data_IF_599277723004
#
_entry.id   IF_599277723004
#
_cell.length_a   1.000
_cell.length_b   1.000
_cell.length_c   1.000
_cell.angle_alpha   90.00
_cell.angle_beta   90.00
_cell.angle_gamma   90.00
#
_symmetry.space_group_name_H-M   'P 1'
#
loop_
_entity.id
_entity.type
_entity.pdbx_description
1 polymer ?
#
# COMPACT_ATOMS: atom_id res chain seq x y z
N UNK A 1 -14.85 -4.56 12.46
CA UNK A 1 -13.54 -4.74 12.32
C UNK A 1 -12.94 -3.73 11.98
N UNK A 2 -11.43 -2.81 12.57
CA UNK A 2 -11.00 -1.94 12.20
C UNK A 2 -10.24 -2.61 10.74
N UNK A 3 -10.17 -1.72 9.24
CA UNK A 3 -9.15 -2.60 7.83
C UNK A 3 -8.09 -2.00 8.53
N UNK A 4 -7.19 -0.90 9.18
CA UNK A 4 -5.97 -0.55 9.82
C UNK A 4 -5.86 -1.08 11.02
N UNK A 5 -5.09 -1.89 11.54
CA UNK A 5 -4.56 -2.07 12.98
C UNK A 5 -3.35 -1.04 13.36
N UNK A 6 -2.86 -0.24 14.08
CA UNK A 6 -2.35 0.55 14.71
C UNK A 6 -1.83 0.63 15.64
N UNK A 7 -0.15 0.27 15.48
CA UNK A 7 0.46 0.03 17.36
C UNK A 7 1.36 0.73 17.28
N UNK A 8 2.18 0.79 18.42
CA UNK A 8 3.02 1.53 18.39
C UNK A 8 4.36 0.38 18.88
N UNK A 9 5.08 0.24 19.07
CA UNK A 9 6.71 -0.05 19.86
C UNK A 9 7.57 0.65 19.97
N UNK A 10 7.40 1.82 21.07
CA UNK A 10 8.82 2.86 21.42
C UNK A 10 8.60 3.86 20.52
N UNK A 11 9.40 3.99 19.79
CA UNK A 11 9.47 4.81 18.44
C UNK A 11 9.02 4.14 16.73
N UNK A 12 8.39 3.24 16.70
CA UNK A 12 8.05 2.66 15.48
C UNK A 12 6.26 2.84 15.96
N UNK A 13 5.90 2.77 14.66
CA UNK A 13 4.42 3.36 14.85
C UNK A 13 4.46 1.49 13.70
N UNK A 14 3.80 0.98 14.08
CA UNK A 14 3.25 -0.27 13.42
C UNK A 14 1.80 -0.31 12.50
N UNK A 15 1.56 -0.23 10.92
CA UNK A 15 0.33 -0.24 10.78
C UNK A 15 0.18 -1.58 9.72
N UNK A 16 -0.50 -2.82 10.65
CA UNK A 16 -0.99 -3.65 9.72
C UNK A 16 -2.39 -3.51 8.93
N UNK A 17 -2.51 -3.78 7.67
CA UNK A 17 -3.43 -4.26 6.63
C UNK A 17 -4.27 -4.92 7.52
N UNK A 18 -5.61 -4.98 7.55
CA UNK A 18 -6.03 -6.08 8.41
C UNK A 18 -7.75 -6.05 7.75
N UNK A 19 -7.85 -6.79 5.92
CA UNK A 19 -8.98 -6.68 5.20
C UNK A 19 -8.44 -8.40 4.75
N UNK A 20 -8.62 -9.61 5.99
CA UNK A 20 -8.20 -10.46 5.53
C UNK A 20 -9.21 -11.08 4.87
N UNK A 21 -10.54 -10.83 4.38
CA UNK A 21 -11.64 -11.62 3.48
C UNK A 21 -11.40 -11.27 2.25
N UNK A 22 -10.67 -9.95 2.11
CA UNK A 22 -10.39 -9.73 1.13
C UNK A 22 -9.05 -9.33 0.31
N UNK A 23 -8.23 -10.22 1.16
CA UNK A 23 -6.69 -10.40 1.35
C UNK A 23 -5.89 -8.83 0.97
N UNK A 24 -6.38 -8.16 1.93
CA UNK A 24 -5.78 -6.60 2.17
C UNK A 24 -5.83 -6.11 0.87
N UNK A 25 -7.18 -5.84 0.01
CA UNK A 25 -7.08 -5.49 -0.94
C UNK A 25 -7.62 -4.33 -0.49
N UNK A 26 -6.30 -2.94 -1.18
CA UNK A 26 -6.71 -1.54 -1.07
C UNK A 26 -7.71 -0.83 -2.11
N UNK A 27 -8.77 -0.73 -1.13
CA UNK A 27 -10.29 0.04 -1.02
C UNK A 27 -9.68 1.42 -0.35
N UNK A 28 -10.90 2.64 -0.91
CA UNK A 28 -10.63 4.26 -0.41
C UNK A 28 -10.44 4.29 0.91
N UNK A 29 -11.45 3.35 1.98
CA UNK A 29 -11.16 3.62 3.23
C UNK A 29 -10.04 3.57 3.97
N UNK A 30 -9.08 1.60 3.69
CA UNK A 30 -7.97 1.80 3.85
C UNK A 30 -6.92 2.33 3.55
N UNK A 31 -7.01 3.12 2.29
CA UNK A 31 -5.81 4.48 1.75
C UNK A 31 -6.04 5.41 2.80
N UNK A 32 -7.36 5.68 2.55
CA UNK A 32 -7.76 7.04 3.96
C UNK A 32 -7.31 6.98 5.21
N UNK A 33 -7.40 5.71 6.07
CA UNK A 33 -6.74 5.48 7.47
C UNK A 33 -5.66 5.18 7.34
N UNK A 34 -4.76 4.76 6.45
CA UNK A 34 -3.31 4.67 6.16
C UNK A 34 -2.75 5.78 6.16
N UNK A 35 -2.97 6.99 5.03
CA UNK A 35 -3.08 8.16 4.72
C UNK A 35 -2.44 8.88 6.28
N UNK A 36 -4.33 8.63 7.12
CA UNK A 36 -4.54 9.66 8.07
C UNK A 36 -3.23 9.56 9.05
N UNK A 37 -2.93 8.01 9.26
CA UNK A 37 -2.04 7.61 10.39
C UNK A 37 -0.75 8.22 9.85
N UNK A 38 -0.06 8.25 8.72
CA UNK A 38 1.14 8.67 8.33
C UNK A 38 1.11 9.93 8.56
N UNK A 39 0.20 10.76 8.21
CA UNK A 39 0.33 12.06 8.45
C UNK A 39 0.23 12.38 10.42
N UNK A 40 -0.42 12.06 10.91
CA UNK A 40 -0.39 11.78 12.45
C UNK A 40 1.08 11.68 12.75
N UNK A 41 1.65 10.97 12.08
CA UNK A 41 3.02 10.08 12.59
C UNK A 41 4.17 10.84 12.21
N UNK A 42 4.22 11.99 11.15
CA UNK A 42 4.79 12.82 10.39
C UNK A 42 4.81 14.57 11.16
N UNK A 43 4.30 14.38 12.07
CA UNK A 43 4.17 15.46 13.31
C UNK A 43 4.69 15.20 14.38
N UNK A 44 4.18 14.12 14.89
CA UNK A 44 4.66 13.27 15.86
C UNK A 44 6.31 12.87 16.32
N UNK A 45 7.18 13.94 16.98
CA UNK A 45 8.54 14.13 17.60
C UNK A 45 8.49 12.39 18.12
N UNK A 46 7.77 12.16 18.34
CA UNK A 46 7.82 10.63 19.27
C UNK A 46 8.08 9.51 18.83
N UNK A 47 7.55 9.20 17.18
CA UNK A 47 7.59 8.70 15.83
C UNK A 47 9.08 9.25 15.32
N UNK A 48 9.75 7.76 14.82
CA UNK A 48 10.92 8.10 13.76
C UNK A 48 10.68 7.29 12.59
N UNK A 49 9.80 6.21 12.69
CA UNK A 49 9.97 5.10 11.83
C UNK A 49 8.41 4.53 11.96
N UNK A 50 7.74 4.22 10.38
CA UNK A 50 6.88 4.03 10.14
C UNK A 50 6.77 2.33 9.37
N UNK A 51 5.98 1.28 9.80
CA UNK A 51 6.48 -0.25 8.85
C UNK A 51 4.77 -0.12 9.22
N UNK A 52 4.98 -0.51 7.10
CA UNK A 52 3.58 -1.25 7.22
C UNK A 52 3.75 -2.74 7.11
N UNK A 53 3.00 -3.55 7.11
CA UNK A 53 2.76 -5.09 6.87
C UNK A 53 1.27 -5.25 6.57
N UNK A 54 1.02 -7.03 6.50
CA UNK A 54 -0.08 -7.22 5.92
C UNK A 54 0.18 -8.77 7.41
N UNK A 55 -0.43 -9.83 6.01
CA UNK A 55 -0.54 -11.24 7.30
C UNK A 55 0.40 -12.14 6.71
N UNK A 56 0.52 -13.30 7.29
CA UNK A 56 1.27 -14.37 6.78
C UNK A 56 1.21 -14.64 4.82
N UNK A 57 0.16 -14.39 4.79
CA UNK A 57 -0.33 -15.02 3.08
C UNK A 57 -0.44 -13.87 2.53
N UNK A 58 -0.70 -12.22 2.71
CA UNK A 58 -1.08 -11.64 1.82
C UNK A 58 -0.37 -10.17 2.60
N UNK A 59 0.37 -9.53 2.06
CA UNK A 59 0.92 -8.48 2.02
C UNK A 59 -0.36 -7.04 1.37
N UNK A 60 -0.83 -7.42 0.78
CA UNK A 60 -1.52 -6.78 -0.49
C UNK A 60 -1.76 -7.40 -1.63
N UNK A 61 -3.63 -7.50 -2.17
CA UNK A 61 -3.81 -8.10 -3.12
C UNK A 61 -3.61 -7.41 -4.12
N UNK A 62 -3.56 -6.01 -4.11
CA UNK A 62 -4.10 -5.40 -5.29
C UNK A 62 -5.12 -4.05 -4.95
N UNK A 63 -5.35 -3.15 -5.57
CA UNK A 63 -6.96 -2.32 -5.55
C UNK A 63 -8.08 -3.21 -5.17
N UNK A 64 -8.55 -2.79 -4.30
CA UNK A 64 -10.23 -3.57 -4.45
C UNK A 64 -11.00 -3.79 -5.58
N UNK A 65 -11.15 -4.62 -6.71
CA UNK A 65 -11.76 -4.68 -7.84
C UNK A 65 -13.02 -4.79 -7.78
N UNK A 66 -13.63 -4.48 -6.34
CA UNK A 66 -15.17 -4.43 -6.40
C UNK A 66 -15.56 -2.70 -6.55
N UNK A 67 -14.81 -2.26 -5.60
CA UNK A 67 -14.93 -1.20 -5.58
C UNK A 67 -14.53 -0.42 -7.32
N UNK A 68 -13.57 -0.48 -7.74
CA UNK A 68 -13.14 -0.07 -9.24
C UNK A 68 -14.36 -0.28 -10.34
N UNK A 69 -14.85 -1.28 -9.86
CA UNK A 69 -16.24 -2.06 -11.11
C UNK A 69 -17.53 -0.98 -11.15
N UNK A 70 -17.65 -0.90 -9.90
CA UNK A 70 -18.61 0.28 -9.68
C UNK A 70 -18.59 1.44 -9.75
N UNK A 71 -17.85 1.86 -10.39
CA UNK A 71 -17.32 3.22 -10.97
C UNK A 71 -17.69 3.53 -11.97
N UNK A 72 -18.69 4.46 -12.87
CA UNK A 72 -18.73 5.06 -14.30
C UNK A 72 -17.77 5.97 -14.46
N UNK A 73 -17.78 6.38 -15.66
CA UNK A 73 -16.83 7.95 -16.18
C UNK A 73 -16.52 8.26 -15.19
N UNK A 74 -17.68 9.54 -14.58
CA UNK A 74 -17.87 10.96 -13.69
C UNK A 74 -17.00 10.22 -12.58
N UNK A 75 -17.96 9.04 -12.00
CA UNK A 75 -17.43 8.97 -10.55
C UNK A 75 -15.52 8.42 -10.64
N UNK A 76 -15.19 8.12 -11.69
CA UNK A 76 -13.34 7.64 -12.35
C UNK A 76 -12.65 8.77 -12.36
N UNK A 77 -13.45 9.84 -13.05
CA UNK A 77 -12.67 11.31 -12.81
C UNK A 77 -12.53 12.10 -11.92
N UNK A 78 -13.45 11.70 -10.91
CA UNK A 78 -13.64 12.50 -9.52
C UNK A 78 -13.29 11.24 -8.45
N UNK A 79 -12.10 10.75 -8.72
CA UNK A 79 -12.00 9.69 -8.04
C UNK A 79 -10.24 10.37 -7.47
N UNK A 80 -10.63 9.80 -5.40
CA UNK A 80 -9.71 10.42 -4.81
C UNK A 80 -8.72 9.46 -4.61
N UNK A 81 -8.51 8.68 -5.05
CA UNK A 81 -7.10 7.65 -4.61
C UNK A 81 -5.59 8.70 -5.52
N UNK A 82 -5.65 9.01 -6.83
CA UNK A 82 -4.56 9.75 -6.91
C UNK A 82 -4.09 10.76 -5.72
N UNK A 83 -5.15 11.49 -5.32
CA UNK A 83 -5.04 12.85 -4.49
C UNK A 83 -4.40 10.93 -2.71
N UNK A 84 -4.52 10.36 -2.48
CA UNK A 84 -4.24 9.40 -1.91
C UNK A 84 -3.07 8.69 -1.86
N UNK A 85 -2.95 8.50 -3.41
CA UNK A 85 -1.31 8.43 -3.49
C UNK A 85 -0.24 9.28 -3.64
N UNK A 86 -0.46 10.25 -3.42
CA UNK A 86 0.23 11.51 -3.57
C UNK A 86 0.97 11.93 -2.37
N UNK A 87 -0.37 12.04 -1.32
CA UNK A 87 -0.41 12.17 0.51
C UNK A 87 0.44 10.80 1.07
N UNK A 88 0.27 9.98 0.34
CA UNK A 88 1.34 8.60 1.09
C UNK A 88 3.03 8.49 0.57
N UNK A 89 2.81 9.13 -0.75
CA UNK A 89 4.45 9.94 -1.66
C UNK A 89 4.74 10.81 -0.82
N UNK A 90 4.10 12.06 -0.32
CA UNK A 90 4.60 13.06 0.84
C UNK A 90 5.23 12.48 1.92
N UNK A 91 5.20 12.01 2.68
CA UNK A 91 5.41 10.83 3.74
C UNK A 91 6.81 11.26 4.23
N UNK A 92 7.62 11.98 5.04
CA UNK A 92 8.77 12.55 5.54
C UNK A 92 9.69 11.68 6.24
N UNK A 93 9.08 10.51 7.11
CA UNK A 93 9.54 10.06 8.04
C UNK A 93 10.15 8.24 7.17
N UNK A 94 11.04 7.97 7.34
CA UNK A 94 11.27 6.29 6.83
C UNK A 94 10.24 5.29 6.86
N UNK A 95 10.20 5.27 5.95
CA UNK A 95 9.03 4.21 5.61
C UNK A 95 9.49 2.72 5.31
N UNK A 96 8.96 1.80 5.71
CA UNK A 96 9.26 0.09 5.88
C UNK A 96 7.88 -0.53 5.11
N UNK A 97 8.32 -1.34 4.11
CA UNK A 97 7.40 -2.68 4.05
C UNK A 97 7.88 -3.54 4.75
N UNK A 98 7.49 -4.34 5.40
CA UNK A 98 7.63 -5.80 5.75
C UNK A 98 6.28 -6.64 5.24
N UNK A 99 6.94 -7.33 4.39
CA UNK A 99 6.38 -8.09 3.01
C UNK A 99 6.26 -9.52 3.27
N UNK A 100 5.28 -10.38 3.73
CA UNK A 100 4.82 -11.78 3.64
C UNK A 100 3.76 -11.90 2.55
N UNK A 101 4.00 -13.43 1.91
CA UNK A 101 3.26 -13.92 0.75
C UNK A 101 2.84 -12.95 -0.28
N UNK A 102 1.75 -12.55 -0.57
CA UNK A 102 1.59 -11.29 -2.03
C UNK A 102 1.25 -10.26 -1.34
N UNK A 103 2.15 -9.57 -2.41
CA UNK A 103 1.96 -8.02 -3.12
C UNK A 103 2.19 -7.80 -4.06
N UNK A 104 0.91 -7.46 -4.91
CA UNK A 104 0.55 -7.76 -6.09
C UNK A 104 -0.58 -6.40 -6.47
N UNK A 105 -0.45 -5.86 -7.75
CA UNK A 105 -0.56 -4.91 -8.28
C UNK A 105 -0.50 -3.65 -7.06
N UNK A 106 -1.87 -2.74 -7.09
CA UNK A 106 -1.52 -1.67 -6.09
C UNK A 106 -1.01 -2.33 -4.67
N UNK A 107 -0.61 -3.43 -4.12
CA UNK A 107 0.05 -3.39 -3.11
C UNK A 107 1.48 -3.64 -2.97
N UNK A 108 2.05 -4.28 -4.62
CA UNK A 108 3.08 -4.49 -5.05
C UNK A 108 3.57 -2.70 -5.28
N UNK A 109 3.07 -1.96 -5.69
CA UNK A 109 3.11 -0.32 -5.66
C UNK A 109 3.20 0.38 -4.02
N UNK A 110 2.33 0.14 -2.97
CA UNK A 110 2.77 0.16 -2.11
C UNK A 110 4.03 -0.41 -1.36
N UNK A 111 4.08 -1.46 -1.32
CA UNK A 111 5.85 -1.89 -0.87
C UNK A 111 6.94 -0.63 -1.44
N UNK A 112 6.83 -0.85 -3.13
CA UNK A 112 7.78 -0.07 -3.65
C UNK A 112 7.92 1.36 -3.45
N UNK A 113 7.16 2.00 -3.09
CA UNK A 113 6.62 3.24 -2.19
C UNK A 113 7.46 3.31 -1.10
N UNK A 114 7.63 2.40 -0.17
CA UNK A 114 8.38 2.51 0.88
C UNK A 114 9.83 2.77 0.41
N UNK A 115 10.47 3.37 1.73
CA UNK A 115 12.15 3.50 1.53
C UNK A 115 13.05 2.16 1.39
N UNK A 116 12.22 1.23 2.19
CA UNK A 116 12.94 0.33 2.43
C UNK A 116 11.99 -1.09 2.60
N UNK A 117 12.23 -2.16 1.84
CA UNK A 117 11.34 -3.00 1.59
C UNK A 117 11.88 -4.77 2.47
N UNK A 118 11.98 -5.23 3.01
CA UNK A 118 11.88 -6.36 3.88
C UNK A 118 10.50 -7.06 3.65
N UNK A 119 11.42 -8.54 2.81
CA UNK A 119 10.65 -9.17 2.70
C UNK A 119 11.10 -10.75 2.90
N UNK A 120 9.72 -11.27 3.72
CA UNK A 120 10.19 -12.73 3.54
C UNK A 120 10.48 -13.71 3.07
N UNK A 121 10.66 -14.67 3.12
CA UNK A 121 11.25 -16.34 2.19
C UNK A 121 9.76 -16.26 1.36
N UNK A 122 8.60 -16.48 1.71
CA UNK A 122 7.40 -16.51 0.76
C UNK A 122 6.57 -15.19 -0.06
N UNK A 123 7.35 -13.85 0.06
CA UNK A 123 6.83 -12.78 -0.62
C UNK A 123 7.43 -13.13 -2.06
N UNK A 124 5.99 -12.15 -2.64
CA UNK A 124 5.92 -12.46 -3.88
C UNK A 124 5.44 -11.30 -4.07
N UNK A 125 6.33 -10.44 -5.66
CA UNK A 125 5.96 -9.67 -5.55
C UNK A 125 5.46 -9.65 -7.26
N UNK A 126 4.28 -8.85 -7.89
CA UNK A 126 3.90 -8.33 -9.01
C UNK A 126 2.94 -7.32 -9.79
N UNK A 127 2.98 -7.32 -10.79
CA UNK A 127 2.19 -6.17 -11.50
C UNK A 127 1.07 -6.90 -12.57
N UNK A 128 0.14 -7.64 -12.10
CA UNK A 128 -0.66 -8.17 -12.40
C UNK A 128 -1.57 -7.43 -13.75
N UNK A 129 -1.87 -6.54 -13.27
CA UNK A 129 -3.02 -5.60 -14.41
C UNK A 129 -3.16 -5.76 -15.40
N UNK A 130 -1.98 -6.07 -16.67
CA UNK A 130 -2.66 -6.29 -17.52
C UNK A 130 -3.40 -7.25 -17.86
N UNK A 131 -3.66 -8.46 -17.17
CA UNK A 131 -4.26 -9.72 -16.66
C UNK A 131 -5.65 -8.79 -17.20
N UNK A 132 -6.13 -7.45 -16.72
CA UNK A 132 -7.47 -7.10 -16.83
C UNK A 132 -7.35 -5.84 -17.49
N UNK A 133 -6.30 -5.95 -18.21
CA UNK A 133 -6.63 -4.75 -19.41
C UNK A 133 -6.16 -3.06 -18.82
N UNK A 134 -5.63 -2.90 -18.00
CA UNK A 134 -5.49 -1.89 -17.30
C UNK A 134 -3.78 -1.36 -16.89
N UNK A 135 -3.44 -0.84 -16.29
CA UNK A 135 -2.11 0.18 -16.19
C UNK A 135 -1.82 -0.13 -15.08
N UNK A 136 -0.16 -0.29 -13.97
CA UNK A 136 -0.65 0.24 -12.75
C UNK A 136 -0.40 1.51 -12.91
N UNK A 137 -1.21 2.01 -11.73
CA UNK A 137 -1.84 3.43 -11.33
C UNK A 137 -1.20 4.38 -10.51
N UNK A 138 -0.37 3.72 -9.75
CA UNK A 138 0.27 4.26 -8.21
C UNK A 138 1.87 4.05 -8.40
N UNK A 139 2.33 4.16 -9.49
CA UNK A 139 4.10 4.40 -9.83
C UNK A 139 4.58 2.94 -10.35
N UNK A 140 3.92 2.00 -10.21
CA UNK A 140 4.78 0.61 -10.14
C UNK A 140 5.37 0.29 -11.55
N UNK A 141 5.00 1.02 -12.91
CA UNK A 141 5.79 1.14 -14.31
C UNK A 141 6.84 1.89 -13.89
N UNK A 142 7.43 2.77 -13.07
CA UNK A 142 8.31 3.26 -12.90
C UNK A 142 9.41 2.47 -11.88
N UNK A 143 8.83 2.63 -10.51
CA UNK A 143 9.52 1.98 -9.53
C UNK A 143 9.81 0.22 -9.06
N UNK A 144 9.28 -0.52 -9.95
CA UNK A 144 9.66 -1.83 -10.10
C UNK A 144 10.89 -1.88 -10.89
N UNK A 145 10.93 -1.13 -11.99
CA UNK A 145 12.21 -1.35 -13.14
C UNK A 145 13.47 -0.33 -12.12
N UNK A 146 13.38 0.23 -11.67
CA UNK A 146 14.03 0.78 -11.15
C UNK A 146 14.86 0.35 -10.06
N UNK A 147 13.80 -0.38 -9.22
CA UNK A 147 14.25 -1.09 -8.13
C UNK A 147 14.97 -2.51 -8.10
N UNK A 148 14.34 -3.29 -9.59
CA UNK A 148 14.94 -4.65 -9.85
C UNK A 148 15.33 -4.30 -10.92
N UNK A 149 15.51 -3.61 -12.10
CA UNK A 149 16.24 -3.62 -13.19
C UNK A 149 15.51 -4.46 -14.56
N UNK A 150 15.86 -4.55 -15.87
CA UNK A 150 15.32 -5.41 -16.39
C UNK A 150 15.79 -6.79 -16.57
N UNK A 151 14.61 -7.59 -16.09
CA UNK A 151 15.02 -9.55 -16.24
C UNK A 151 14.46 -9.75 -17.32
#
# INVERSE_FOLDING_TARGET
MSELIVSRQQRVLLLTLNRPAARNALNNALLTQLVNELEAAAIDTSISVCVITGNARFFAAGADLNEMAEKDLAATLNDTRPQLWARLQAFNKPLIAAVNGYALGAGCELALLCDVVVAGENARFGLPEITLGIMPGAGGTQRLIRSGGKS
#
